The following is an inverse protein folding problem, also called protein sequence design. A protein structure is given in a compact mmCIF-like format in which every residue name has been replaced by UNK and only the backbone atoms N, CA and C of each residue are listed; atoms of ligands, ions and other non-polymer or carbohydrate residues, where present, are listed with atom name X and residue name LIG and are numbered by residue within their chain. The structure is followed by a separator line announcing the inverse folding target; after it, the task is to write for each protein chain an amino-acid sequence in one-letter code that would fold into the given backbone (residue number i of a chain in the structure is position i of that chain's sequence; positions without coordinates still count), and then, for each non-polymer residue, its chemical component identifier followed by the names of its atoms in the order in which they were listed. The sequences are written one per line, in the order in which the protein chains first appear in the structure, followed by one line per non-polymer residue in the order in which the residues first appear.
data_IF_099736378534
#
_entry.id   IF_099736378534
#
_cell.length_a   1.000
_cell.length_b   1.000
_cell.length_c   1.000
_cell.angle_alpha   90.00
_cell.angle_beta   90.00
_cell.angle_gamma   90.00
#
_symmetry.space_group_name_H-M   'P 1'
#
loop_
_entity.id
_entity.type
_entity.pdbx_description
1 polymer ?
#
# COMPACT_ATOMS: atom_id res chain seq x y z
N UNK A 1 -32.49 8.56 5.61
CA UNK A 1 -32.25 10.11 5.28
C UNK A 1 -30.76 9.65 5.54
N UNK A 2 -29.88 10.35 3.69
CA UNK A 2 -28.89 10.47 3.70
C UNK A 2 -27.69 10.87 4.15
N UNK A 3 -25.95 10.31 4.88
CA UNK A 3 -25.51 11.46 5.49
C UNK A 3 -24.32 10.93 4.68
N UNK A 4 -23.36 12.15 4.64
CA UNK A 4 -22.28 12.67 3.10
C UNK A 4 -20.97 12.80 4.48
N UNK A 5 -20.06 12.13 4.60
CA UNK A 5 -18.68 12.27 5.53
C UNK A 5 -17.52 12.88 4.57
N UNK A 6 -17.44 14.03 4.24
CA UNK A 6 -15.89 14.34 3.55
C UNK A 6 -14.64 13.95 4.22
N UNK A 7 -14.19 13.36 3.47
CA UNK A 7 -12.60 13.47 3.66
C UNK A 7 -11.66 14.21 2.64
N UNK A 8 -10.35 14.18 2.72
CA UNK A 8 -9.73 14.63 2.16
C UNK A 8 -9.13 13.50 0.54
N UNK A 9 -10.17 14.06 -0.20
CA UNK A 9 -10.13 13.65 -1.79
C UNK A 9 -10.69 12.48 -1.31
N UNK A 10 -11.78 11.97 -0.44
CA UNK A 10 -12.93 10.72 -0.51
C UNK A 10 -14.17 11.39 -0.08
N UNK A 11 -15.12 10.71 -0.37
CA UNK A 11 -16.29 10.71 1.29
C UNK A 11 -16.73 9.16 0.58
N UNK A 12 -17.46 9.65 2.10
CA UNK A 12 -18.22 8.30 2.50
C UNK A 12 -20.22 8.43 2.34
N UNK A 13 -20.64 7.93 2.09
CA UNK A 13 -22.43 8.06 1.72
C UNK A 13 -22.94 7.02 2.56
N UNK A 14 -23.89 6.80 3.64
CA UNK A 14 -24.49 6.91 4.46
C UNK A 14 -25.72 6.21 3.83
N UNK A 15 -26.62 5.31 3.80
CA UNK A 15 -27.87 5.10 3.17
C UNK A 15 -28.74 4.02 3.67
N UNK A 16 -28.94 4.21 4.86
CA UNK A 16 -29.90 3.12 5.45
C UNK A 16 -28.97 2.09 6.09
N UNK A 17 -28.85 0.89 5.93
CA UNK A 17 -27.71 -0.16 6.22
C UNK A 17 -26.60 0.28 5.03
N UNK A 18 -26.97 0.20 3.96
CA UNK A 18 -25.41 0.41 2.90
C UNK A 18 -24.71 1.60 3.22
N UNK A 19 -23.23 1.48 3.40
CA UNK A 19 -22.45 2.65 3.60
C UNK A 19 -21.33 2.68 1.93
N UNK A 20 -21.27 3.63 1.67
CA UNK A 20 -19.65 3.36 0.15
C UNK A 20 -19.26 4.39 0.52
N UNK A 21 -17.57 4.33 0.04
CA UNK A 21 -17.24 4.84 -0.23
C UNK A 21 -16.60 5.26 -1.57
N UNK A 22 -15.94 6.67 -1.63
CA UNK A 22 -16.06 6.99 -2.94
C UNK A 22 -15.15 8.43 -3.29
N UNK A 23 -14.22 8.31 -4.72
CA UNK A 23 -12.95 8.94 -4.57
C UNK A 23 -12.88 9.31 -6.30
N UNK A 24 -12.34 10.09 -6.56
CA UNK A 24 -11.94 10.49 -8.33
C UNK A 24 -11.06 9.49 -8.85
N UNK A 25 -11.28 8.70 -9.99
CA UNK A 25 -10.25 8.16 -10.59
C UNK A 25 -9.74 7.74 -11.90
N UNK A 26 -8.91 7.85 -12.57
CA UNK A 26 -8.31 8.27 -13.87
C UNK A 26 -8.18 9.62 -13.90
N UNK A 27 -7.34 9.72 -15.50
CA UNK A 27 -7.13 11.25 -15.72
C UNK A 27 -8.47 12.17 -16.23
N UNK A 28 -9.75 11.77 -16.12
CA UNK A 28 -11.41 12.72 -15.99
C UNK A 28 -11.67 12.60 -14.67
N UNK A 29 -11.29 12.27 -13.57
CA UNK A 29 -11.62 12.29 -12.25
C UNK A 29 -12.84 11.64 -12.11
N UNK A 30 -13.38 10.55 -12.84
CA UNK A 30 -14.65 9.79 -12.25
C UNK A 30 -14.61 8.95 -11.23
N UNK A 31 -16.16 9.39 -10.56
CA UNK A 31 -16.06 8.93 -9.23
C UNK A 31 -16.49 7.57 -9.32
N UNK A 32 -15.71 6.59 -8.33
CA UNK A 32 -15.81 5.27 -8.23
C UNK A 32 -16.38 4.91 -6.69
N UNK A 33 -16.86 3.82 -6.77
CA UNK A 33 -18.01 3.52 -5.22
C UNK A 33 -17.81 2.39 -4.75
N UNK A 34 -17.41 2.40 -3.73
CA UNK A 34 -17.11 0.64 -2.77
C UNK A 34 -18.14 0.61 -1.86
N UNK A 35 -18.53 -0.51 -1.66
CA UNK A 35 -19.71 -1.26 -0.36
C UNK A 35 -18.32 -1.12 0.66
N UNK A 36 -18.54 -0.37 2.27
CA UNK A 36 -17.91 -0.85 3.26
C UNK A 36 -18.36 -0.65 4.47
N UNK A 37 -17.95 -2.02 5.34
CA UNK A 37 -18.27 -1.64 7.00
C UNK A 37 -18.05 -0.76 7.51
N UNK A 38 -19.74 -0.26 8.51
CA UNK A 38 -19.31 0.40 9.74
C UNK A 38 -18.13 0.67 10.44
N UNK A 39 -17.30 -0.31 10.50
CA UNK A 39 -15.97 -0.48 11.16
C UNK A 39 -15.02 0.48 10.14
N UNK A 40 -15.04 -0.15 8.54
CA UNK A 40 -14.15 0.62 7.74
C UNK A 40 -14.28 2.17 7.14
N UNK A 41 -15.44 2.30 7.62
CA UNK A 41 -15.98 3.94 7.79
C UNK A 41 -15.31 4.79 8.94
N UNK A 42 -15.49 4.00 9.96
CA UNK A 42 -15.14 4.45 11.22
C UNK A 42 -13.42 4.69 11.39
N UNK A 43 -12.97 3.38 10.60
CA UNK A 43 -11.01 3.96 10.29
C UNK A 43 -11.20 4.87 9.39
N UNK A 44 -11.66 4.85 8.10
CA UNK A 44 -11.45 5.90 7.61
C UNK A 44 -11.58 7.42 7.63
N UNK A 45 -12.50 7.31 8.85
CA UNK A 45 -12.85 9.22 9.63
C UNK A 45 -11.46 9.26 10.20
N UNK A 46 -10.91 8.78 11.03
CA UNK A 46 -10.05 8.68 11.53
C UNK A 46 -8.79 9.47 11.34
N UNK A 47 -8.12 9.22 10.34
CA UNK A 47 -6.88 9.95 9.59
C UNK A 47 -7.37 9.85 8.36
N UNK A 48 -6.26 10.62 7.31
CA UNK A 48 -6.05 10.63 5.76
C UNK A 48 -5.08 9.10 5.69
N UNK A 49 -4.62 8.61 6.57
CA UNK A 49 -3.78 7.39 6.18
C UNK A 49 -4.47 6.03 6.73
N UNK A 50 -5.35 6.22 7.27
CA UNK A 50 -6.51 5.13 7.42
C UNK A 50 -7.10 5.51 6.75
N UNK A 51 -8.14 5.97 5.94
CA UNK A 51 -8.67 6.56 4.60
C UNK A 51 -8.09 5.51 3.57
N UNK A 52 -6.92 6.35 3.05
CA UNK A 52 -6.26 5.46 2.24
C UNK A 52 -6.25 4.39 2.46
N UNK A 53 -5.99 3.61 3.63
CA UNK A 53 -5.73 2.06 3.58
C UNK A 53 -7.32 1.52 3.32
N UNK A 54 -8.18 2.14 4.03
CA UNK A 54 -9.35 1.36 3.49
C UNK A 54 -9.78 1.63 2.21
N UNK A 55 -9.59 2.76 1.18
CA UNK A 55 -9.93 2.73 0.16
C UNK A 55 -8.94 1.58 -1.01
N UNK A 56 -7.67 1.65 -0.26
CA UNK A 56 -7.10 0.16 -1.27
C UNK A 56 -7.51 -0.52 -0.73
N UNK A 57 -8.09 -1.25 0.74
CA UNK A 57 -8.72 -2.09 0.56
C UNK A 57 -10.49 -2.95 0.47
N UNK A 58 -10.83 -1.82 -0.08
CA UNK A 58 -12.51 -1.62 -0.43
C UNK A 58 -11.82 -2.08 -2.05
N UNK A 59 -10.96 -1.10 -3.18
CA UNK A 59 -10.68 -1.43 -4.28
C UNK A 59 -10.25 -2.88 -4.44
N UNK A 60 -9.68 -3.76 -3.38
CA UNK A 60 -8.49 -4.74 -3.56
C UNK A 60 -8.67 -6.06 -3.53
N UNK A 61 -9.64 -5.79 -2.00
CA UNK A 61 -9.83 -6.85 -1.24
C UNK A 61 -8.65 -6.91 -0.16
N UNK A 62 -7.57 -5.67 -0.13
CA UNK A 62 -6.11 -6.42 0.58
C UNK A 62 -5.55 -4.86 1.52
N UNK A 63 -5.24 -5.43 2.71
CA UNK A 63 -4.96 -4.13 3.36
C UNK A 63 -3.54 -3.55 2.48
N UNK A 64 -3.30 -2.71 2.13
CA UNK A 64 -1.88 -2.01 1.93
C UNK A 64 -0.99 -2.96 3.00
N UNK A 65 0.33 -3.48 2.98
CA UNK A 65 1.04 -3.47 3.82
C UNK A 65 1.27 -2.60 4.21
N UNK A 66 1.86 -2.64 5.72
CA UNK A 66 2.20 -1.61 6.83
C UNK A 66 4.18 -1.89 6.30
N UNK A 67 4.92 -0.55 6.57
CA UNK A 67 5.81 0.08 5.67
C UNK A 67 7.16 -0.74 6.18
N UNK A 68 6.86 -1.10 6.96
CA UNK A 68 8.19 -2.63 7.86
C UNK A 68 7.94 -4.09 7.13
N UNK A 69 6.60 -4.77 6.59
CA UNK A 69 5.99 -5.80 5.70
C UNK A 69 6.56 -5.16 4.37
N UNK A 70 6.58 -4.05 4.03
CA UNK A 70 7.19 -3.74 2.47
C UNK A 70 8.21 -3.93 2.44
N UNK A 71 9.16 -3.10 3.40
CA UNK A 71 10.63 -3.48 3.81
C UNK A 71 10.98 -4.37 3.82
N UNK A 72 10.51 -5.70 4.81
CA UNK A 72 11.00 -7.04 4.68
C UNK A 72 10.82 -7.68 3.40
N UNK A 73 9.57 -7.48 2.53
CA UNK A 73 9.11 -7.85 0.97
C UNK A 73 10.18 -7.67 0.35
N UNK A 74 10.88 -6.22 0.12
CA UNK A 74 12.24 -5.95 -0.46
C UNK A 74 13.30 -5.95 -0.16
N UNK A 75 13.78 -6.68 0.95
CA UNK A 75 14.57 -7.24 0.90
C UNK A 75 15.03 -8.51 1.12
N UNK A 76 13.49 -9.35 1.02
CA UNK A 76 13.61 -10.70 0.57
C UNK A 76 13.48 -10.90 -0.74
N UNK A 77 13.26 -9.90 -1.34
CA UNK A 77 13.17 -9.76 -3.16
C UNK A 77 14.56 -9.69 -3.55
N UNK A 78 15.77 -8.76 -2.97
CA UNK A 78 16.85 -8.17 -3.32
C UNK A 78 17.89 -9.83 -2.75
N UNK A 79 17.24 -10.39 -1.78
CA UNK A 79 18.48 -11.44 -1.04
C UNK A 79 18.20 -12.84 -2.33
N UNK A 80 16.42 -12.60 -3.14
CA UNK A 80 16.48 -13.44 -4.44
C UNK A 80 17.00 -13.24 -5.48
N UNK A 81 17.43 -12.09 -5.84
CA UNK A 81 17.39 -11.87 -7.40
C UNK A 81 18.87 -10.27 -6.76
N UNK A 82 20.24 -10.69 -6.34
CA UNK A 82 21.06 -9.94 -5.54
C UNK A 82 21.83 -8.99 -6.81
N UNK A 83 21.52 -9.47 -7.98
CA UNK A 83 21.46 -8.82 -9.25
C UNK A 83 21.29 -7.08 -9.13
N UNK A 84 20.17 -6.93 -8.32
CA UNK A 84 19.89 -5.69 -8.02
C UNK A 84 20.67 -4.54 -7.36
N UNK A 85 21.61 -4.95 -6.47
CA UNK A 85 22.39 -4.88 -5.90
C UNK A 85 23.62 -3.71 -6.73
N UNK A 86 23.53 -4.04 -8.06
CA UNK A 86 24.44 -3.66 -8.84
C UNK A 86 23.50 -3.07 -9.99
N UNK A 87 22.57 -2.96 -10.36
CA UNK A 87 21.65 -2.18 -11.40
C UNK A 87 20.85 -1.47 -10.74
N UNK A 88 20.70 -1.23 -9.13
CA UNK A 88 20.15 -0.07 -8.51
C UNK A 88 20.93 -0.03 -6.84
N UNK A 89 22.10 0.64 -7.16
CA UNK A 89 23.28 0.67 -5.62
C UNK A 89 22.52 1.23 -4.44
N UNK A 90 21.31 2.08 -4.83
CA UNK A 90 20.13 2.26 -3.28
C UNK A 90 19.82 1.08 -2.58
N UNK A 91 20.18 0.08 -3.36
CA UNK A 91 19.69 -1.14 -2.40
C UNK A 91 20.43 -2.01 -1.19
N UNK A 92 21.65 -1.55 -1.62
CA UNK A 92 22.91 -1.58 -0.50
C UNK A 92 22.62 -1.07 0.85
N UNK A 93 22.29 -0.01 0.89
CA UNK A 93 21.69 0.89 1.85
C UNK A 93 20.57 -0.14 3.12
N UNK A 94 20.40 -1.56 2.61
CA UNK A 94 19.28 -2.39 3.17
C UNK A 94 19.59 -2.79 4.11
N UNK A 95 21.33 -3.41 3.58
CA UNK A 95 21.97 -4.58 3.96
C UNK A 95 23.65 -4.16 4.95
N UNK A 96 23.48 -5.05 6.30
CA UNK A 96 24.95 -4.75 6.88
C UNK A 96 25.77 -5.50 5.70
N UNK A 97 27.22 -4.84 6.23
CA UNK A 97 28.55 -5.10 5.62
C UNK A 97 28.94 -6.56 5.47
N UNK A 98 28.57 -7.15 6.15
CA UNK A 98 28.62 -8.75 6.06
C UNK A 98 27.92 -9.41 4.97
N UNK A 99 26.41 -9.04 5.39
CA UNK A 99 25.51 -9.69 4.17
C UNK A 99 25.51 -9.33 3.05
N UNK A 100 26.24 -7.98 2.70
CA UNK A 100 26.20 -7.40 1.40
C UNK A 100 27.36 -8.21 0.28
N UNK A 101 28.55 -8.18 1.39
CA UNK A 101 29.46 -9.19 0.48
C UNK A 101 28.95 -10.25 0.46
N UNK A 102 28.42 -11.00 1.05
CA UNK A 102 27.97 -12.40 0.71
C UNK A 102 26.75 -12.63 -0.35
N UNK A 103 26.08 -11.72 -0.84
CA UNK A 103 25.28 -10.98 -1.38
C UNK A 103 25.58 -11.12 -2.92
N UNK A 104 27.22 -10.25 -2.85
CA UNK A 104 27.72 -9.79 -3.93
C UNK A 104 28.94 -10.77 -4.41
N UNK A 105 29.12 -11.59 -3.73
CA UNK A 105 29.31 -12.90 -3.98
C UNK A 105 29.29 -13.66 -4.49
N UNK A 106 27.61 -14.11 -4.34
CA UNK A 106 26.93 -14.52 -4.91
C UNK A 106 26.65 -14.62 -6.48
N UNK A 107 26.71 -13.34 -6.37
CA UNK A 107 26.70 -12.30 -7.98
C UNK A 107 27.47 -13.29 -9.01
N UNK A 108 28.78 -13.23 -8.24
CA UNK A 108 30.21 -13.41 -9.07
C UNK A 108 30.28 -14.89 -9.37
N UNK A 109 29.77 -15.85 -8.31
CA UNK A 109 29.68 -17.46 -8.47
C UNK A 109 28.37 -18.08 -9.47
N UNK A 110 27.37 -16.89 -9.69
CA UNK A 110 26.52 -17.99 -10.57
C UNK A 110 26.68 -17.07 -11.68
N UNK A 111 27.44 -16.12 -12.26
CA UNK A 111 27.75 -16.28 -13.85
C UNK A 111 28.76 -17.10 -14.46
#
# INVERSE_FOLDING_TARGET
MERIHQGNGFAIIEKGDKIQITWPQGPYGDPVFYDISKENMEKALKSDQDAYKVMVYAKTGNWPLEKDEQMEKRIAFIRRFPELLIKVPENQDLFDEEELKILLQQIHEGL
#
